data_IF_136467333154
#
_entry.id   IF_136467333154
#
_cell.length_a   1.000
_cell.length_b   1.000
_cell.length_c   1.000
_cell.angle_alpha   90.00
_cell.angle_beta   90.00
_cell.angle_gamma   90.00
#
_symmetry.space_group_name_H-M   'P 1'
#
loop_
_entity.id
_entity.type
_entity.pdbx_description
1 polymer ?
#
# COMPACT_ATOMS: atom_id res chain seq x y z
N UNK A 1 48.67 -5.00 58.09
CA UNK A 1 47.41 -5.42 58.02
C UNK A 1 46.62 -5.86 56.70
N UNK A 2 47.22 -6.90 56.60
CA UNK A 2 46.31 -7.63 56.25
C UNK A 2 45.50 -7.68 55.21
N UNK A 3 46.13 -8.27 54.05
CA UNK A 3 45.06 -9.19 52.79
C UNK A 3 43.55 -9.68 53.11
N UNK A 4 42.96 -9.62 52.74
CA UNK A 4 41.67 -10.40 52.78
C UNK A 4 41.08 -11.45 51.42
N UNK A 5 41.11 -12.11 50.79
CA UNK A 5 40.78 -13.16 50.09
C UNK A 5 39.05 -12.92 49.86
N UNK A 6 39.08 -13.07 48.66
CA UNK A 6 37.30 -13.22 48.09
C UNK A 6 36.97 -14.21 47.35
N UNK A 7 36.95 -15.05 47.80
CA UNK A 7 36.71 -16.86 46.88
C UNK A 7 35.33 -16.49 45.67
N UNK A 8 36.24 -17.32 44.88
CA UNK A 8 35.01 -17.27 44.05
C UNK A 8 34.26 -18.87 44.14
N UNK A 9 32.96 -17.83 43.85
CA UNK A 9 31.86 -19.10 44.08
C UNK A 9 31.31 -18.94 43.03
N UNK A 10 30.97 -20.41 42.00
CA UNK A 10 30.34 -20.15 40.24
C UNK A 10 28.50 -20.65 41.05
N UNK A 11 28.16 -19.57 40.18
CA UNK A 11 26.41 -19.93 40.25
C UNK A 11 26.36 -20.82 39.29
N UNK A 12 25.55 -22.00 39.55
CA UNK A 12 25.32 -23.46 38.56
C UNK A 12 24.16 -22.57 38.04
N UNK A 13 24.24 -22.76 36.24
CA UNK A 13 22.77 -23.34 35.55
C UNK A 13 21.63 -24.01 36.61
N UNK A 14 20.38 -23.08 36.45
CA UNK A 14 19.29 -23.48 36.73
C UNK A 14 18.21 -24.08 35.50
N UNK A 15 18.63 -25.19 35.04
CA UNK A 15 18.07 -25.21 33.74
C UNK A 15 16.63 -26.19 34.21
N UNK A 16 15.12 -25.22 34.11
CA UNK A 16 14.33 -26.20 34.39
C UNK A 16 13.92 -26.50 32.87
N UNK A 17 13.24 -28.24 32.51
CA UNK A 17 12.40 -29.01 31.44
C UNK A 17 11.33 -28.02 31.51
N UNK A 18 11.08 -27.47 30.31
CA UNK A 18 9.73 -26.85 29.86
C UNK A 18 9.33 -28.40 29.47
N UNK A 19 7.59 -28.30 29.17
CA UNK A 19 7.26 -29.91 29.33
C UNK A 19 6.70 -29.74 27.39
N UNK A 20 7.25 -30.33 26.66
CA UNK A 20 6.93 -30.73 25.18
C UNK A 20 5.07 -30.86 25.73
N UNK A 21 4.51 -30.10 24.68
CA UNK A 21 3.03 -30.60 24.26
C UNK A 21 2.69 -31.11 23.26
N UNK A 22 2.84 -32.04 23.13
CA UNK A 22 2.19 -32.94 21.43
C UNK A 22 1.02 -32.44 21.23
N UNK A 23 1.25 -31.42 20.13
CA UNK A 23 -0.10 -31.52 19.76
C UNK A 23 -0.50 -32.73 18.38
N UNK A 24 -1.29 -33.65 18.75
CA UNK A 24 -1.84 -34.37 17.69
C UNK A 24 -2.83 -33.48 16.60
N UNK A 25 -2.04 -33.95 15.18
CA UNK A 25 -2.56 -33.46 14.11
C UNK A 25 -3.70 -33.86 13.97
N UNK A 26 -4.96 -33.50 13.67
CA UNK A 26 -6.60 -34.24 13.82
C UNK A 26 -7.04 -33.34 12.31
N UNK A 27 -6.54 -34.42 11.29
CA UNK A 27 -6.87 -34.12 9.96
C UNK A 27 -8.62 -34.18 9.67
N UNK A 28 -9.23 -33.12 9.48
CA UNK A 28 -10.10 -33.03 8.70
C UNK A 28 -10.52 -33.43 7.83
N UNK A 29 -10.99 -34.15 6.80
CA UNK A 29 -11.12 -34.13 5.42
C UNK A 29 -12.27 -33.64 5.14
N UNK A 30 -12.52 -32.50 4.16
CA UNK A 30 -13.86 -32.06 3.91
C UNK A 30 -14.00 -32.47 2.54
N UNK A 31 -14.96 -33.17 2.53
CA UNK A 31 -15.74 -34.14 1.25
C UNK A 31 -16.20 -32.79 0.83
N UNK A 32 -15.69 -31.90 -0.91
CA UNK A 32 -16.33 -31.03 -1.36
C UNK A 32 -17.34 -31.86 -2.17
N UNK A 33 -18.42 -31.84 -2.31
CA UNK A 33 -19.68 -32.42 -3.23
C UNK A 33 -19.74 -31.02 -4.13
N UNK A 34 -19.37 -31.45 -5.54
CA UNK A 34 -19.99 -30.98 -6.56
C UNK A 34 -21.43 -31.37 -7.65
N UNK A 35 -22.54 -30.78 -6.77
CA UNK A 35 -23.54 -30.75 -7.75
C UNK A 35 -23.47 -29.84 -8.94
N UNK A 36 -23.47 -30.39 -10.40
CA UNK A 36 -23.45 -30.00 -11.55
C UNK A 36 -24.74 -29.95 -12.36
N UNK A 37 -25.56 -29.01 -12.61
CA UNK A 37 -26.96 -28.71 -12.77
C UNK A 37 -27.07 -28.15 -14.34
N UNK A 38 -27.28 -29.58 -14.93
CA UNK A 38 -27.13 -29.21 -16.45
C UNK A 38 -28.44 -28.71 -16.68
N UNK A 39 -28.78 -26.96 -17.88
CA UNK A 39 -29.97 -26.68 -18.47
C UNK A 39 -30.52 -27.53 -19.63
N UNK A 40 -30.11 -28.39 -19.98
CA UNK A 40 -31.01 -28.51 -21.66
C UNK A 40 -32.33 -28.12 -21.72
N UNK A 41 -31.80 -27.42 -22.89
CA UNK A 41 -33.49 -26.62 -23.73
C UNK A 41 -33.26 -27.32 -24.76
N UNK A 42 -33.82 -28.14 -25.56
CA UNK A 42 -34.09 -28.68 -26.74
C UNK A 42 -35.20 -28.27 -27.73
N UNK A 43 -35.10 -28.52 -28.94
CA UNK A 43 -36.20 -28.10 -29.89
C UNK A 43 -36.17 -26.72 -30.79
N UNK A 44 -35.79 -26.57 -31.93
CA UNK A 44 -35.98 -27.22 -33.19
C UNK A 44 -35.83 -27.11 -34.55
N UNK A 45 -35.40 -27.60 -35.80
CA UNK A 45 -35.00 -27.08 -37.06
C UNK A 45 -36.04 -26.73 -38.02
N UNK A 46 -35.69 -25.64 -38.32
CA UNK A 46 -36.32 -24.73 -39.99
C UNK A 46 -35.87 -24.98 -40.80
N UNK A 47 -36.21 -25.27 -42.24
CA UNK A 47 -35.71 -25.99 -43.63
C UNK A 47 -36.45 -24.80 -44.27
N UNK A 48 -35.66 -24.41 -45.29
CA UNK A 48 -35.91 -24.22 -46.43
C UNK A 48 -34.80 -23.32 -47.69
N UNK A 49 -34.51 -24.40 -48.33
CA UNK A 49 -33.49 -23.84 -49.26
C UNK A 49 -34.14 -22.96 -50.74
N UNK A 50 -33.63 -22.10 -50.83
CA UNK A 50 -33.50 -20.76 -52.26
C UNK A 50 -33.51 -19.52 -51.67
N UNK A 51 -32.71 -18.83 -51.26
CA UNK A 51 -32.69 -17.23 -51.80
C UNK A 51 -31.20 -16.95 -52.10
N UNK A 52 -31.15 -16.92 -53.61
CA UNK A 52 -29.89 -16.54 -54.24
C UNK A 52 -30.33 -14.67 -53.74
N UNK A 53 -29.26 -14.08 -53.29
CA UNK A 53 -28.84 -13.02 -52.88
C UNK A 53 -27.68 -12.19 -52.78
N UNK A 54 -27.34 -11.46 -54.17
CA UNK A 54 -25.87 -11.14 -55.20
C UNK A 54 -25.26 -10.43 -53.77
N UNK A 55 -23.90 -11.22 -53.74
CA UNK A 55 -22.77 -10.45 -53.04
C UNK A 55 -22.52 -8.76 -53.76
N UNK A 56 -22.29 -8.00 -52.64
CA UNK A 56 -21.28 -6.96 -53.49
C UNK A 56 -19.75 -7.51 -52.69
N UNK A 57 -19.01 -7.76 -53.25
CA UNK A 57 -17.34 -7.53 -53.19
C UNK A 57 -17.30 -6.49 -52.14
N UNK A 58 -17.35 -6.93 -51.08
CA UNK A 58 -16.13 -5.91 -50.22
C UNK A 58 -14.83 -6.53 -49.81
N UNK A 59 -13.39 -6.05 -50.14
CA UNK A 59 -12.35 -6.25 -50.08
C UNK A 59 -12.24 -6.72 -48.77
N UNK A 60 -11.75 -7.97 -48.24
CA UNK A 60 -11.10 -8.52 -46.99
C UNK A 60 -9.66 -8.16 -46.81
N UNK A 61 -10.10 -7.07 -46.32
CA UNK A 61 -8.73 -6.56 -45.79
C UNK A 61 -8.36 -7.71 -44.32
N UNK A 62 -7.69 -8.77 -44.94
CA UNK A 62 -7.59 -9.81 -43.54
C UNK A 62 -6.13 -8.92 -42.61
N UNK A 63 -6.67 -8.23 -41.62
CA UNK A 63 -5.85 -7.76 -40.86
C UNK A 63 -5.99 -8.68 -39.72
N UNK A 64 -4.88 -9.56 -39.96
CA UNK A 64 -4.97 -10.88 -38.51
C UNK A 64 -4.77 -9.79 -37.73
N UNK A 65 -5.56 -9.79 -36.82
CA UNK A 65 -5.64 -9.64 -35.19
C UNK A 65 -4.74 -10.41 -34.51
N UNK A 66 -3.28 -10.32 -34.76
CA UNK A 66 -2.26 -10.66 -33.75
C UNK A 66 -3.08 -10.27 -32.36
N UNK A 67 -3.75 -11.23 -31.62
CA UNK A 67 -3.81 -10.71 -30.20
C UNK A 67 -2.52 -11.36 -29.46
N UNK A 68 -1.61 -10.42 -29.63
CA UNK A 68 -0.53 -10.87 -28.73
C UNK A 68 -1.03 -10.59 -27.44
N UNK A 69 -1.21 -11.67 -26.67
CA UNK A 69 -0.99 -11.39 -25.48
C UNK A 69 -0.03 -11.10 -24.40
N UNK A 70 0.15 -9.84 -24.35
CA UNK A 70 1.19 -9.04 -24.33
C UNK A 70 1.38 -9.84 -22.57
N UNK A 71 2.32 -10.99 -22.63
CA UNK A 71 3.03 -10.80 -21.20
C UNK A 71 3.71 -9.86 -21.36
N UNK A 72 3.59 -9.16 -20.44
CA UNK A 72 3.85 -7.81 -19.55
C UNK A 72 5.16 -8.46 -19.25
N UNK A 73 6.64 -8.18 -19.89
CA UNK A 73 8.01 -8.33 -19.60
C UNK A 73 8.35 -7.64 -17.91
N UNK A 74 8.87 -7.69 -17.68
CA UNK A 74 9.49 -7.45 -16.22
C UNK A 74 10.33 -6.19 -16.77
N UNK A 75 10.04 -4.78 -15.75
CA UNK A 75 10.40 -3.61 -16.24
C UNK A 75 11.71 -3.89 -15.93
N UNK A 76 12.66 -3.36 -17.07
CA UNK A 76 13.99 -3.18 -16.90
C UNK A 76 14.93 -2.66 -15.91
N UNK A 77 15.73 -2.93 -15.30
CA UNK A 77 16.51 -2.25 -14.27
C UNK A 77 16.95 -0.90 -14.19
N UNK A 78 17.11 -0.45 -15.73
CA UNK A 78 17.62 1.25 -16.23
C UNK A 78 16.49 1.45 -17.27
N UNK A 79 15.33 1.08 -16.50
CA UNK A 79 13.95 1.51 -17.16
C UNK A 79 13.61 2.96 -16.96
N UNK A 80 13.63 4.27 -18.10
CA UNK A 80 13.32 5.36 -18.04
C UNK A 80 12.23 6.34 -17.23
N UNK A 81 11.10 5.02 -17.41
CA UNK A 81 10.03 5.46 -16.62
C UNK A 81 10.37 5.43 -14.84
N UNK A 82 11.56 5.26 -14.42
CA UNK A 82 12.11 4.76 -13.16
C UNK A 82 12.44 5.97 -12.70
N UNK A 83 13.20 7.31 -13.59
CA UNK A 83 13.27 8.32 -13.68
C UNK A 83 12.59 9.51 -13.22
N UNK A 84 13.30 10.87 -12.36
CA UNK A 84 12.74 11.67 -12.31
C UNK A 84 12.81 12.82 -13.18
N UNK A 85 12.18 13.46 -13.70
CA UNK A 85 12.07 14.32 -14.74
C UNK A 85 12.54 15.45 -13.82
N UNK A 86 12.41 17.41 -14.40
CA UNK A 86 12.74 18.41 -13.88
C UNK A 86 11.33 18.57 -13.24
N UNK A 87 9.53 18.46 -14.21
CA UNK A 87 8.32 18.65 -13.66
C UNK A 87 8.29 17.54 -12.27
N UNK A 88 8.18 16.53 -11.73
CA UNK A 88 8.80 15.75 -10.89
C UNK A 88 9.35 16.50 -9.39
N UNK A 89 10.59 17.11 -9.80
CA UNK A 89 11.58 17.72 -8.72
C UNK A 89 10.83 19.08 -8.58
N UNK A 90 9.94 19.93 -9.09
CA UNK A 90 8.99 20.93 -9.66
C UNK A 90 7.86 20.59 -8.56
N UNK A 91 7.73 19.44 -8.60
CA UNK A 91 5.63 19.05 -7.70
C UNK A 91 6.75 18.95 -6.30
N UNK A 92 8.10 18.33 -6.37
CA UNK A 92 8.35 17.73 -4.54
C UNK A 92 8.92 18.95 -3.96
N UNK A 93 9.21 19.70 -4.72
CA UNK A 93 9.67 21.14 -4.31
C UNK A 93 8.42 21.67 -3.64
N UNK A 94 7.67 22.50 -4.73
CA UNK A 94 6.10 23.21 -4.48
C UNK A 94 5.91 22.32 -2.85
N UNK A 95 5.16 21.13 -3.42
CA UNK A 95 5.11 20.00 -1.93
C UNK A 95 5.54 19.96 -0.58
N UNK A 96 6.99 20.24 -1.05
CA UNK A 96 7.46 20.45 0.33
C UNK A 96 7.61 21.87 0.75
N UNK A 97 7.62 22.69 -0.17
CA UNK A 97 7.60 24.81 0.55
C UNK A 97 6.05 24.64 1.35
N UNK A 98 5.25 23.95 0.43
CA UNK A 98 3.79 24.07 1.43
C UNK A 98 3.82 23.47 2.63
N UNK A 99 4.56 22.34 2.85
CA UNK A 99 4.52 21.90 4.22
C UNK A 99 5.38 22.44 5.24
N UNK A 100 6.27 23.03 4.69
CA UNK A 100 7.45 23.53 5.42
C UNK A 100 6.94 24.82 5.78
N UNK A 101 6.20 25.64 4.70
CA UNK A 101 5.46 26.97 5.28
C UNK A 101 4.47 26.44 6.81
N UNK A 102 3.72 25.95 6.37
CA UNK A 102 2.85 25.09 7.71
C UNK A 102 3.23 24.90 8.82
N UNK A 103 4.22 23.75 8.54
CA UNK A 103 5.12 23.67 9.84
C UNK A 103 5.69 24.64 10.62
N UNK A 104 6.60 26.34 9.88
CA UNK A 104 7.15 27.07 9.98
C UNK A 104 5.89 28.27 10.81
N UNK A 105 5.03 27.83 10.32
CA UNK A 105 3.51 28.91 10.85
C UNK A 105 3.04 28.30 12.10
N UNK A 106 3.10 26.92 12.14
CA UNK A 106 3.25 26.41 13.48
C UNK A 106 4.13 26.44 14.66
N UNK A 107 5.29 26.52 14.84
CA UNK A 107 5.95 27.08 15.47
C UNK A 107 5.92 28.46 15.94
N UNK A 108 6.30 29.34 14.28
CA UNK A 108 6.00 30.44 15.13
C UNK A 108 5.04 31.67 15.96
N UNK A 109 3.69 30.85 15.82
CA UNK A 109 2.50 30.68 16.56
C UNK A 109 2.39 30.23 17.75
N UNK A 110 2.88 29.18 17.51
CA UNK A 110 3.23 28.51 19.00
C UNK A 110 4.03 29.49 19.86
N UNK A 111 5.61 29.77 19.16
CA UNK A 111 6.24 30.39 20.00
C UNK A 111 5.76 31.58 20.72
N UNK A 112 5.41 32.31 19.80
CA UNK A 112 4.70 34.07 19.87
C UNK A 112 3.80 33.62 20.84
N UNK A 113 2.56 32.41 21.31
CA UNK A 113 1.75 32.33 21.77
C UNK A 113 1.89 31.67 23.50
N UNK A 114 3.30 30.87 23.21
CA UNK A 114 3.19 30.42 24.61
C UNK A 114 2.55 28.98 24.64
N UNK A 115 2.04 28.37 23.52
CA UNK A 115 0.95 27.31 23.78
C UNK A 115 1.71 26.11 22.53
N UNK A 116 3.01 25.47 23.32
CA UNK A 116 3.85 24.60 22.55
C UNK A 116 2.62 23.15 22.40
N UNK A 117 1.72 22.80 23.32
CA UNK A 117 1.26 21.73 24.00
C UNK A 117 0.15 21.15 22.84
N UNK A 118 -0.18 22.48 22.27
CA UNK A 118 -1.36 21.96 21.36
C UNK A 118 -1.11 21.64 20.02
N UNK A 119 -0.28 22.73 19.20
CA UNK A 119 0.33 22.21 17.88
C UNK A 119 0.88 20.86 18.05
N UNK A 120 1.53 20.58 18.88
CA UNK A 120 2.33 19.29 19.25
C UNK A 120 1.36 18.07 19.25
N UNK A 121 0.17 18.03 19.94
CA UNK A 121 -0.79 16.88 20.26
C UNK A 121 -1.37 16.86 18.49
N UNK A 122 -1.70 18.56 18.01
CA UNK A 122 -2.38 18.29 16.79
C UNK A 122 -1.71 17.52 15.67
N UNK A 123 -0.13 17.82 15.86
CA UNK A 123 0.58 17.30 14.69
C UNK A 123 0.34 15.48 15.09
N UNK A 124 0.67 15.12 16.46
CA UNK A 124 0.41 14.01 16.57
C UNK A 124 -0.68 12.82 16.39
N UNK A 125 -1.64 13.94 16.25
CA UNK A 125 -3.13 13.21 15.57
C UNK A 125 -2.93 13.24 14.05
N UNK A 126 -2.27 14.43 13.67
CA UNK A 126 -1.99 14.38 11.94
C UNK A 126 -1.38 13.17 11.73
N UNK A 127 -0.40 12.69 12.63
CA UNK A 127 0.94 11.42 12.03
C UNK A 127 -0.25 10.21 12.50
N UNK A 128 -1.31 9.92 13.01
CA UNK A 128 -1.48 8.85 13.26
C UNK A 128 -3.01 8.93 12.47
N UNK A 129 -3.45 9.38 11.96
CA UNK A 129 -4.63 9.79 11.01
C UNK A 129 -4.31 9.83 9.24
N UNK A 130 -2.61 10.24 9.38
CA UNK A 130 -1.97 10.21 8.43
C UNK A 130 -1.51 8.31 7.85
N UNK A 131 -1.17 7.70 8.58
CA UNK A 131 -1.31 6.17 8.98
C UNK A 131 -2.77 5.25 8.46
N UNK A 132 -3.37 5.61 9.39
CA UNK A 132 -5.00 5.30 9.32
C UNK A 132 -5.30 5.78 7.39
N UNK A 133 -5.30 6.83 7.02
CA UNK A 133 -5.59 7.05 5.66
C UNK A 133 -4.57 6.73 4.55
N UNK A 134 -3.43 6.52 5.06
CA UNK A 134 -2.24 5.55 3.78
C UNK A 134 -3.01 4.34 3.89
N UNK A 135 -3.71 3.35 5.02
CA UNK A 135 -3.80 1.96 4.95
C UNK A 135 -5.29 1.76 3.82
N UNK A 136 -6.23 2.86 4.35
CA UNK A 136 -7.53 3.08 3.78
C UNK A 136 -7.96 3.21 2.26
N UNK A 137 -6.40 4.07 1.76
CA UNK A 137 -6.35 4.68 0.38
C UNK A 137 -6.12 2.84 -0.55
N UNK A 138 -4.96 2.75 0.26
CA UNK A 138 -3.81 1.28 -0.36
C UNK A 138 -5.03 0.27 -0.05
N UNK A 139 -5.83 -0.28 0.77
CA UNK A 139 -6.71 -1.19 0.71
C UNK A 139 -7.84 -1.31 -0.48
N UNK A 140 -8.24 -0.17 -0.81
CA UNK A 140 -9.11 0.76 -2.15
C UNK A 140 -8.33 0.79 -3.37
N UNK A 141 -7.01 0.38 -3.14
CA UNK A 141 -6.83 1.00 -4.46
C UNK A 141 -6.60 -0.88 -4.92
N UNK A 142 -6.06 -1.66 -4.09
CA UNK A 142 -5.51 -3.11 -4.17
C UNK A 142 -7.14 -3.91 -4.46
N UNK A 143 -7.86 -3.62 -3.96
CA UNK A 143 -9.16 -4.02 -4.25
C UNK A 143 -10.22 -3.96 -4.97
N UNK A 144 -10.35 -2.80 -5.35
CA UNK A 144 -11.33 -1.65 -6.31
C UNK A 144 -10.80 -1.31 -7.70
N UNK A 145 -11.31 -1.34 -8.92
CA UNK A 145 -11.11 -0.66 -9.97
C UNK A 145 -10.28 -1.61 -10.88
N UNK A 146 -9.52 -0.59 -11.86
CA UNK A 146 -8.53 -1.14 -12.89
C UNK A 146 -7.80 -0.10 -13.56
N UNK A 147 -6.66 -0.64 -14.46
CA UNK A 147 -6.20 0.70 -14.85
C UNK A 147 -6.84 1.63 -15.52
N UNK A 148 -8.40 1.13 -16.30
CA UNK A 148 -9.38 1.92 -16.99
C UNK A 148 -10.25 3.22 -16.14
N UNK A 149 -10.13 2.94 -14.24
CA UNK A 149 -10.83 4.17 -13.78
C UNK A 149 -10.58 5.00 -13.44
N UNK A 150 -11.40 5.95 -13.79
CA UNK A 150 -11.19 7.45 -14.01
C UNK A 150 -10.29 7.85 -12.89
N UNK A 151 -9.34 8.95 -13.22
CA UNK A 151 -8.12 9.61 -12.07
C UNK A 151 -7.49 8.28 -10.99
N UNK A 152 -8.31 7.59 -11.08
CA UNK A 152 -7.37 6.22 -9.96
C UNK A 152 -6.39 5.30 -10.58
N UNK A 153 -7.01 5.25 -12.46
CA UNK A 153 -6.46 3.80 -12.55
C UNK A 153 -5.38 3.80 -12.85
N UNK A 154 -4.18 4.58 -13.01
CA UNK A 154 -2.86 4.39 -13.14
C UNK A 154 -2.24 4.51 -11.82
N UNK A 155 -2.98 4.81 -11.04
CA UNK A 155 -2.59 4.38 -9.12
C UNK A 155 -2.55 2.63 -9.03
N UNK A 156 -3.79 2.67 -9.35
CA UNK A 156 -4.42 1.45 -9.71
C UNK A 156 -3.52 -0.01 -10.16
N UNK A 157 -3.23 0.30 -11.24
CA UNK A 157 -2.24 -0.42 -12.18
C UNK A 157 -1.14 -0.40 -11.26
N UNK A 158 -0.27 0.82 -11.05
CA UNK A 158 1.13 0.85 -10.50
C UNK A 158 1.17 -0.17 -8.87
N UNK A 159 0.03 0.08 -8.38
CA UNK A 159 0.11 -0.55 -6.89
C UNK A 159 -0.36 -1.99 -6.85
N UNK A 160 -1.06 -2.53 -8.31
CA UNK A 160 -1.15 -3.88 -8.25
C UNK A 160 0.18 -4.61 -9.33
N UNK A 161 0.87 -3.52 -9.91
CA UNK A 161 2.16 -4.19 -11.13
C UNK A 161 2.98 -4.03 -9.11
N UNK A 162 3.14 -3.49 -8.17
CA UNK A 162 4.28 -3.92 -7.05
C UNK A 162 4.37 -4.73 -6.82
N UNK A 163 2.95 -5.41 -6.39
CA UNK A 163 3.13 -6.80 -5.70
C UNK A 163 3.77 -7.73 -6.57
N UNK A 164 3.12 -7.61 -7.89
CA UNK A 164 4.59 -8.60 -8.69
C UNK A 164 5.85 -8.22 -8.72
N UNK A 165 6.09 -7.35 -8.65
CA UNK A 165 7.67 -6.64 -8.80
C UNK A 165 7.92 -5.58 -8.03
N UNK A 166 7.98 -6.15 -6.88
CA UNK A 166 8.46 -4.97 -5.50
C UNK A 166 9.62 -4.61 -5.60
N UNK A 167 10.55 -4.73 -6.10
CA UNK A 167 11.75 -4.19 -6.39
C UNK A 167 11.69 -2.99 -7.12
N UNK A 168 10.64 -2.41 -7.80
CA UNK A 168 10.72 -1.57 -8.69
C UNK A 168 10.60 -0.55 -7.77
N UNK A 169 9.67 -0.02 -6.50
CA UNK A 169 9.53 1.11 -5.96
C UNK A 169 10.94 1.28 -5.25
N UNK A 170 11.99 0.51 -5.29
CA UNK A 170 13.11 0.53 -4.17
C UNK A 170 13.83 1.20 -5.79
N UNK A 171 13.69 0.86 -6.40
CA UNK A 171 14.56 1.82 -7.52
C UNK A 171 14.14 3.29 -8.40
N UNK A 172 12.66 3.57 -8.28
CA UNK A 172 11.96 4.69 -8.73
C UNK A 172 12.97 5.74 -7.97
N UNK A 173 13.33 6.73 -8.80
CA UNK A 173 13.83 7.66 -8.28
C UNK A 173 12.57 8.71 -7.37
N UNK A 174 13.55 9.22 -6.50
CA UNK A 174 13.09 10.24 -5.05
C UNK A 174 11.75 10.66 -5.66
N UNK A 175 11.99 12.09 -6.39
CA UNK A 175 10.87 12.66 -7.42
C UNK A 175 10.08 11.98 -8.00
N UNK A 176 9.87 11.03 -8.54
CA UNK A 176 9.30 10.37 -9.57
C UNK A 176 8.08 9.71 -8.51
N UNK A 177 8.59 9.24 -7.48
CA UNK A 177 8.25 8.14 -6.41
C UNK A 177 6.72 9.23 -5.31
N UNK A 178 7.55 10.43 -5.41
CA UNK A 178 6.38 11.62 -4.57
C UNK A 178 5.89 12.76 -5.39
N UNK A 179 6.07 12.69 -6.41
CA UNK A 179 5.54 13.99 -7.29
C UNK A 179 4.00 14.23 -7.28
N UNK A 180 3.31 12.98 -7.70
CA UNK A 180 1.71 13.04 -7.67
C UNK A 180 1.25 13.35 -6.58
N UNK A 181 1.50 13.07 -5.18
CA UNK A 181 1.39 13.08 -4.14
C UNK A 181 1.47 14.46 -3.54
N UNK A 182 2.74 14.89 -3.96
CA UNK A 182 3.38 16.72 -3.49
C UNK A 182 2.08 17.37 -4.05
N UNK A 183 1.89 17.42 -5.87
CA UNK A 183 1.17 17.82 -5.97
C UNK A 183 0.13 18.33 -5.46
N UNK A 184 -0.98 16.86 -4.97
CA UNK A 184 -2.54 17.10 -4.48
C UNK A 184 -1.81 17.88 -3.08
N UNK A 185 -1.13 17.68 -2.44
CA UNK A 185 -0.28 18.40 -0.89
C UNK A 185 -0.18 19.92 -1.32
N UNK A 186 0.24 20.26 -2.28
CA UNK A 186 0.33 21.56 -2.62
C UNK A 186 -0.88 22.16 -3.12
N UNK A 187 -1.91 21.96 -3.41
CA UNK A 187 -3.07 22.41 -4.02
C UNK A 187 -3.65 21.96 -2.24
N UNK A 188 -3.33 21.03 -1.28
CA UNK A 188 -4.37 20.63 -0.56
C UNK A 188 -4.11 22.15 0.81
N UNK A 189 -3.05 21.99 0.88
CA UNK A 189 -2.23 22.71 2.27
C UNK A 189 -2.13 24.09 1.96
N UNK A 190 -2.11 24.73 0.48
CA UNK A 190 -1.90 25.91 0.32
C UNK A 190 -2.72 27.13 0.79
N UNK A 191 -4.38 26.21 0.73
CA UNK A 191 -4.80 27.50 1.31
C UNK A 191 -5.34 27.59 2.74
N UNK A 192 -5.00 26.33 3.60
CA UNK A 192 -4.39 26.61 5.10
C UNK A 192 -3.40 27.75 5.04
N UNK A 193 -2.03 27.73 4.20
CA UNK A 193 -0.96 28.37 4.18
C UNK A 193 -1.38 29.97 3.93
N UNK A 194 -2.74 30.24 3.10
CA UNK A 194 -2.77 31.55 2.91
C UNK A 194 -3.90 32.42 3.66
N UNK A 195 -5.05 31.28 3.75
CA UNK A 195 -5.96 31.88 5.19
C UNK A 195 -6.29 31.60 6.21
N UNK A 196 -5.00 30.50 6.90
CA UNK A 196 -5.42 30.40 8.21
C UNK A 196 -4.27 30.68 9.04
N UNK A 197 -3.94 30.88 10.20
CA UNK A 197 -3.23 31.62 11.26
C UNK A 197 -3.16 30.98 12.29
N UNK A 198 -3.85 30.38 12.59
CA UNK A 198 -4.15 29.15 14.10
C UNK A 198 -2.74 28.10 13.89
N UNK A 199 -2.11 28.25 15.11
CA UNK A 199 -0.69 27.39 14.84
C UNK A 199 -0.85 26.01 15.12
N UNK A 200 -1.96 25.77 15.73
CA UNK A 200 -2.59 24.28 16.36
C UNK A 200 -3.25 23.46 14.83
N UNK A 201 -4.11 24.47 14.09
CA UNK A 201 -4.27 23.66 12.79
C UNK A 201 -2.87 23.69 11.79
N UNK A 202 -2.19 24.58 11.70
CA UNK A 202 -0.95 24.12 11.20
C UNK A 202 -0.13 23.35 11.49
N UNK A 203 -0.15 22.80 13.02
CA UNK A 203 0.47 22.06 13.68
C UNK A 203 0.05 20.29 12.67
N UNK A 204 -1.29 20.25 12.82
CA UNK A 204 -2.09 19.20 12.17
C UNK A 204 -1.69 18.87 10.77
N UNK A 205 -1.85 20.21 9.81
CA UNK A 205 -1.90 19.97 8.71
C UNK A 205 -0.41 19.69 8.28
N UNK A 206 0.46 20.17 8.79
CA UNK A 206 2.18 19.94 8.36
C UNK A 206 2.34 18.48 8.63
N UNK A 207 2.19 18.05 10.18
CA UNK A 207 2.63 16.45 10.06
C UNK A 207 1.23 15.57 9.11
N UNK A 208 0.48 15.60 8.93
CA UNK A 208 -0.80 15.27 8.12
C UNK A 208 -0.03 15.27 6.81
N UNK A 209 -0.08 15.76 6.29
CA UNK A 209 0.24 16.22 4.97
C UNK A 209 1.53 15.41 4.44
N UNK A 210 2.64 16.51 5.55
CA UNK A 210 4.05 15.25 5.34
C UNK A 210 4.37 13.81 5.29
N UNK A 211 3.62 13.56 6.60
CA UNK A 211 2.81 11.81 6.41
C UNK A 211 2.35 11.06 4.69
N UNK A 212 1.35 11.95 4.67
CA UNK A 212 1.11 11.20 3.41
C UNK A 212 1.82 11.83 2.33
N UNK A 213 2.58 12.83 2.03
CA UNK A 213 3.69 13.58 0.89
C UNK A 213 4.57 11.77 0.76
N UNK A 214 5.17 11.79 1.71
CA UNK A 214 6.32 10.83 2.07
C UNK A 214 6.25 9.67 2.01
N UNK A 215 5.33 9.03 1.98
CA UNK A 215 4.17 7.61 2.56
C UNK A 215 4.81 6.77 1.44
N UNK A 216 4.74 7.56 0.08
CA UNK A 216 5.49 6.21 -1.06
C UNK A 216 7.08 6.00 -0.86
N UNK A 217 7.80 7.05 -0.11
CA UNK A 217 9.63 6.69 0.23
C UNK A 217 9.02 6.12 1.66
N UNK A 218 8.47 5.96 2.37
CA UNK A 218 8.45 5.14 3.63
C UNK A 218 8.13 3.39 3.26
N UNK A 219 7.41 3.44 2.66
CA UNK A 219 7.05 2.37 1.73
C UNK A 219 7.80 1.49 0.90
N UNK A 220 8.79 2.14 0.11
CA UNK A 220 9.96 2.40 -0.34
C UNK A 220 11.16 1.49 0.12
N UNK A 221 11.42 2.29 1.69
CA UNK A 221 12.41 1.75 2.70
C UNK A 221 11.79 0.38 3.47
N UNK A 222 10.86 -0.21 3.52
CA UNK A 222 9.92 -1.05 3.67
C UNK A 222 10.33 -1.83 3.13
N UNK A 223 10.60 -1.91 1.83
CA UNK A 223 11.44 -3.14 0.89
C UNK A 223 12.47 -3.17 0.52
N UNK A 224 13.60 -2.24 1.72
CA UNK A 224 14.83 -2.28 1.86
C UNK A 224 15.45 -3.13 2.50
N UNK A 225 16.73 -3.70 2.60
CA UNK A 225 17.35 -4.24 3.48
C UNK A 225 18.34 -3.24 4.55
N UNK A 226 17.96 -3.31 5.39
CA UNK A 226 18.52 -2.65 6.48
C UNK A 226 20.03 -2.15 6.13
N UNK A 227 21.39 -2.95 5.93
CA UNK A 227 22.56 -2.29 4.69
C UNK A 227 22.29 -1.65 3.56
N UNK A 228 21.31 -1.09 2.97
CA UNK A 228 21.11 -0.37 1.77
C UNK A 228 20.61 0.69 2.33
N UNK A 229 19.91 1.10 4.02
CA UNK A 229 19.25 2.55 4.51
C UNK A 229 20.23 2.66 5.19
N UNK A 230 19.64 4.34 4.84
CA UNK A 230 20.35 5.40 6.39
C UNK A 230 20.19 4.78 7.73
N UNK A 231 21.05 4.76 8.41
CA UNK A 231 21.20 4.33 9.74
C UNK A 231 19.66 4.74 10.40
N UNK A 232 19.47 6.23 10.41
CA UNK A 232 18.56 7.30 10.69
C UNK A 232 17.11 6.36 10.37
N UNK A 233 16.75 6.27 9.05
CA UNK A 233 16.05 5.53 8.25
C UNK A 233 15.39 3.76 9.55
N UNK A 234 16.59 3.33 9.67
CA UNK A 234 16.88 1.85 10.25
C UNK A 234 16.08 2.11 11.80
N UNK A 235 16.88 3.26 12.78
CA UNK A 235 16.66 3.60 13.54
C UNK A 235 14.95 3.60 14.03
N UNK A 236 14.47 4.51 13.30
CA UNK A 236 12.82 4.73 12.94
C UNK A 236 12.15 4.18 12.74
N UNK A 237 12.38 2.93 11.55
CA UNK A 237 11.82 1.48 11.33
C UNK A 237 11.64 0.76 12.86
N UNK A 238 13.33 0.50 13.43
CA UNK A 238 12.92 -0.20 15.10
C UNK A 238 12.26 0.36 15.74
N UNK A 239 11.99 1.60 16.01
CA UNK A 239 11.55 2.47 16.70
C UNK A 239 9.99 2.18 16.71
N UNK A 240 8.98 1.76 15.24
CA UNK A 240 7.67 2.01 15.24
C UNK A 240 7.20 3.28 14.86
N UNK A 241 8.35 3.89 14.62
CA UNK A 241 8.11 5.55 13.93
C UNK A 241 7.66 5.53 12.47
N UNK A 242 8.45 4.78 11.79
CA UNK A 242 8.40 4.28 10.16
C UNK A 242 8.05 2.51 10.06
N UNK A 243 7.08 2.62 9.04
CA UNK A 243 6.52 1.42 8.64
C UNK A 243 7.76 0.34 8.66
N UNK A 244 7.95 -1.25 10.01
CA UNK A 244 9.06 -1.69 8.98
C UNK A 244 9.09 -2.71 8.12
N UNK A 245 10.38 -3.33 7.34
CA UNK A 245 10.34 -4.79 6.48
C UNK A 245 9.36 -5.34 7.06
N UNK A 246 9.77 -6.04 7.69
CA UNK A 246 8.66 -7.52 8.27
C UNK A 246 7.17 -6.62 8.29
N UNK A 247 6.57 -5.68 8.74
CA UNK A 247 5.33 -5.57 8.75
C UNK A 247 4.71 -5.60 7.51
N UNK A 248 5.62 -4.78 6.40
CA UNK A 248 4.94 -4.91 5.07
C UNK A 248 5.16 -5.79 4.13
N UNK A 249 6.13 -6.71 4.28
CA UNK A 249 6.78 -8.02 3.64
C UNK A 249 5.44 -9.26 3.97
N UNK A 250 4.60 -8.65 5.30
CA UNK A 250 3.18 -9.73 5.88
C UNK A 250 2.20 -9.47 4.22
N UNK A 251 1.61 -8.15 4.59
CA UNK A 251 1.03 -7.60 3.11
C UNK A 251 1.10 -8.31 1.85
N UNK A 252 2.66 -8.34 1.57
CA UNK A 252 2.76 -9.25 0.42
C UNK A 252 2.60 -10.62 0.22
N UNK A 253 2.41 -10.99 1.09
CA UNK A 253 2.28 -12.38 1.18
C UNK A 253 0.32 -12.99 1.35
N UNK A 254 -0.08 -14.11 0.57
CA UNK A 254 -1.35 -14.42 0.59
C UNK A 254 -2.18 -14.25 1.98
N UNK A 255 -3.28 -13.92 2.34
CA UNK A 255 -4.19 -13.60 1.16
C UNK A 255 -4.27 -12.16 0.34
N UNK A 256 -3.21 -11.37 0.85
CA UNK A 256 -2.80 -9.89 0.39
C UNK A 256 -4.17 -9.32 0.82
N UNK A 257 -4.39 -9.27 2.39
CA UNK A 257 -5.89 -8.92 2.85
C UNK A 257 -5.23 -7.97 4.24
N UNK A 258 -3.83 -7.59 4.72
CA UNK A 258 -3.41 -7.36 5.62
C UNK A 258 -2.45 -6.18 5.46
N UNK A 259 -2.09 -5.69 6.92
CA UNK A 259 -1.06 -4.65 7.50
C UNK A 259 -0.96 -3.36 5.72
N UNK A 260 -2.14 -3.22 5.65
CA UNK A 260 -2.23 -1.93 4.06
C UNK A 260 -1.40 -0.32 4.70
N UNK A 261 -1.47 0.06 5.84
CA UNK A 261 -0.76 1.16 6.43
C UNK A 261 0.60 0.90 6.23
N UNK A 262 0.84 2.36 5.60
CA UNK A 262 2.42 2.34 5.12
C UNK A 262 3.04 3.68 5.62
N UNK A 263 2.68 4.14 6.33
CA UNK A 263 3.83 5.33 7.09
C UNK A 263 3.98 4.87 8.24
N UNK A 264 3.95 4.43 9.27
CA UNK A 264 4.08 4.04 10.54
C UNK A 264 4.11 2.10 10.79
N UNK A 265 2.54 1.73 10.34
CA UNK A 265 1.91 1.13 10.66
C UNK A 265 1.53 0.58 11.49
N UNK A 266 0.76 1.65 12.78
CA UNK A 266 0.43 1.57 13.64
C UNK A 266 -1.10 1.36 13.94
N UNK A 267 -1.71 1.27 12.89
CA UNK A 267 -3.17 0.99 12.72
C UNK A 267 -2.97 -0.42 12.16
N UNK A 268 -2.29 -0.84 11.74
CA UNK A 268 -2.40 -2.35 11.48
C UNK A 268 -3.00 -3.82 11.93
N UNK A 269 -1.78 -3.65 13.20
CA UNK A 269 -2.43 -4.64 14.08
C UNK A 269 -3.79 -4.22 14.60
N UNK A 270 -4.28 -3.15 14.95
CA UNK A 270 -5.64 -3.26 15.80
C UNK A 270 -6.61 -3.60 14.38
N UNK A 271 -6.80 -2.76 12.64
CA UNK A 271 -7.46 -3.00 11.90
C UNK A 271 -7.51 -4.74 11.33
N UNK A 272 -6.41 -5.07 11.73
CA UNK A 272 -6.26 -6.39 10.98
C UNK A 272 -7.20 -7.39 11.99
N UNK A 273 -6.84 -7.11 13.34
CA UNK A 273 -7.36 -7.62 14.77
C UNK A 273 -9.05 -7.57 14.58
N UNK A 274 -9.45 -5.96 14.22
CA UNK A 274 -10.97 -5.95 14.38
C UNK A 274 -11.42 -6.57 12.92
N UNK A 275 -10.64 -6.86 12.06
CA UNK A 275 -11.54 -7.59 10.52
C UNK A 275 -12.18 -5.91 9.79
N UNK A 276 -11.44 -4.87 9.93
CA UNK A 276 -12.22 -3.32 9.46
C UNK A 276 -12.28 -3.15 8.31
N UNK A 277 -11.43 -3.96 7.23
CA UNK A 277 -11.26 -3.70 5.89
C UNK A 277 -12.38 -5.23 5.51
N UNK A 278 -12.03 -6.40 6.05
CA UNK A 278 -13.34 -7.48 5.82
C UNK A 278 -14.68 -7.02 6.17
N UNK A 279 -14.74 -6.36 6.62
CA UNK A 279 -15.90 -5.69 7.38
C UNK A 279 -16.46 -4.58 6.18
N UNK A 280 -15.46 -4.03 6.08
CA UNK A 280 -15.86 -2.69 4.79
C UNK A 280 -16.57 -3.38 3.29
N UNK A 281 -15.50 -4.42 3.28
CA UNK A 281 -15.56 -5.27 2.03
C UNK A 281 -17.02 -5.82 1.70
N UNK A 282 -17.99 -6.44 3.04
CA UNK A 282 -19.02 -7.03 3.13
C UNK A 282 -20.11 -5.89 2.77
N UNK A 283 -20.10 -4.66 3.47
CA UNK A 283 -20.80 -3.37 3.27
C UNK A 283 -20.83 -3.41 2.08
N UNK A 284 -19.83 -3.03 0.69
CA UNK A 284 -19.37 -2.53 -0.39
C UNK A 284 -20.41 -3.90 -1.52
N UNK A 285 -19.89 -5.02 -0.88
CA UNK A 285 -20.86 -6.17 -1.75
C UNK A 285 -22.12 -6.36 -1.40
N UNK A 286 -22.55 -6.09 -0.32
CA UNK A 286 -23.89 -6.05 -0.11
C UNK A 286 -24.76 -4.95 -0.37
N UNK A 287 -24.21 -3.43 -0.32
CA UNK A 287 -24.88 -2.65 -0.66
C UNK A 287 -24.62 -2.20 -2.61
N UNK A 288 -23.49 -2.36 -3.00
CA UNK A 288 -23.52 -2.00 -4.25
C UNK A 288 -23.28 -2.99 -5.03
N UNK A 289 -22.87 -4.56 -4.64
CA UNK A 289 -22.72 -5.48 -5.51
C UNK A 289 -21.48 -5.62 -6.07
N UNK A 290 -20.20 -4.83 -5.46
CA UNK A 290 -18.96 -5.20 -6.23
C UNK A 290 -18.20 -5.64 -5.34
N UNK A 291 -17.42 -6.48 -5.01
CA UNK A 291 -16.54 -7.68 -4.75
C UNK A 291 -14.86 -7.32 -4.65
N UNK A 292 -14.36 -7.52 -3.84
CA UNK A 292 -13.11 -6.68 -3.71
C UNK A 292 -12.38 -7.77 -4.52
N UNK A 293 -11.34 -7.58 -4.79
CA UNK A 293 -10.06 -8.92 -5.30
C UNK A 293 -9.37 -9.70 -4.13
N UNK A 294 -9.10 -9.24 -2.79
CA UNK A 294 -8.52 -9.98 -1.56
C UNK A 294 -9.77 -11.14 -1.58
N UNK A 295 -10.58 -11.24 -2.15
CA UNK A 295 -11.99 -12.56 -2.30
C UNK A 295 -11.38 -13.74 -3.37
N UNK A 296 -10.76 -13.38 -3.93
CA UNK A 296 -10.10 -14.15 -5.18
C UNK A 296 -8.71 -14.97 -5.04
N UNK A 297 -8.34 -16.21 -5.46
CA UNK A 297 -7.54 -16.43 -5.21
C UNK A 297 -6.10 -15.54 -5.69
N UNK A 298 -4.83 -15.88 -5.13
CA UNK A 298 -3.54 -14.82 -6.23
C UNK A 298 -3.62 -15.26 -7.19
N UNK A 299 -3.86 -14.40 -8.35
CA UNK A 299 -4.07 -14.22 -9.89
C UNK A 299 -2.08 -14.07 -10.01
N UNK A 300 -1.72 -14.75 -10.95
CA UNK A 300 -0.12 -14.79 -11.59
C UNK A 300 0.24 -13.18 -11.18
N UNK A 301 -0.51 -12.34 -11.80
CA UNK A 301 -0.52 -10.95 -11.14
C UNK A 301 0.13 -10.29 -10.31
N UNK A 302 -0.21 -11.06 -8.88
CA UNK A 302 -0.25 -10.94 -7.61
C UNK A 302 1.43 -11.62 -7.31
N UNK A 303 1.69 -12.49 -7.42
CA UNK A 303 2.63 -13.87 -7.07
C UNK A 303 3.86 -12.80 -7.47
N UNK A 304 4.68 -12.63 -6.58
CA UNK A 304 6.33 -12.33 -6.61
C UNK A 304 6.99 -12.73 -7.59
N UNK A 305 7.61 -12.25 -8.74
CA UNK A 305 8.41 -12.88 -9.71
C UNK A 305 9.98 -13.03 -9.12
N UNK A 306 10.44 -13.98 -8.82
CA UNK A 306 11.54 -13.89 -8.63
C UNK A 306 13.13 -13.63 -9.48
#
# INVERSE_FOLDING_TARGET
MAVLSHQHYPLKSLLHPVPTCQHQHRSHSVRVTTCSATSSTNLKPGSNPNRLVIEPRLALSSTTSTTTTARSSPPLLNDPALQSTWAHRAWVATGCSTVLVSLAKSIAGAASSHIWLEPMLAGYIGYVLADLGSGVYHWGIDNYGDESTPIFGSQIEAFQGHHRWPWTITRRQFANNLHALARVISFTVLPFDLLCNDSTIHGFVSILAGCIMFSQQFHAWAHSTKSKLPPLVVALQDAGVLVSRSQHAAHHRPPYNNNYCIVSGVWNEFLDKQKVFEALEMILFFKLGVRPRSWSEPSSKWIEEA
#
